data_IF_080659352791
#
_entry.id   IF_080659352791
#
_cell.length_a   1.000
_cell.length_b   1.000
_cell.length_c   1.000
_cell.angle_alpha   90.00
_cell.angle_beta   90.00
_cell.angle_gamma   90.00
#
_symmetry.space_group_name_H-M   'P 1'
#
loop_
_entity.id
_entity.type
_entity.pdbx_description
1 polymer ?
#
# COMPACT_ATOMS: atom_id res chain seq x y z
N UNK A 1 2.67 -12.83 5.22
CA UNK A 1 2.37 -12.27 3.68
C UNK A 1 3.50 -12.39 3.37
N UNK A 2 4.13 -13.29 2.27
CA UNK A 2 5.38 -13.27 1.27
C UNK A 2 4.85 -13.34 -0.29
N UNK A 3 5.43 -12.17 -1.31
CA UNK A 3 5.58 -12.27 -2.65
C UNK A 3 6.72 -13.42 -2.65
N UNK A 4 5.93 -13.91 -4.03
CA UNK A 4 7.12 -14.40 -4.58
C UNK A 4 7.26 -14.06 -5.43
N UNK A 5 8.84 -14.16 -5.85
CA UNK A 5 9.81 -13.20 -7.03
C UNK A 5 8.85 -13.17 -7.97
N UNK A 6 8.08 -12.72 -9.04
CA UNK A 6 8.05 -13.04 -10.91
C UNK A 6 9.50 -12.77 -11.48
N UNK A 7 9.87 -13.13 -12.77
CA UNK A 7 10.45 -12.98 -13.32
C UNK A 7 9.61 -11.97 -14.61
N UNK A 8 11.06 -10.53 -14.97
CA UNK A 8 10.43 -9.95 -15.71
C UNK A 8 10.56 -10.90 -17.30
N UNK A 9 9.45 -11.05 -18.05
CA UNK A 9 9.74 -12.02 -19.14
C UNK A 9 9.75 -10.88 -20.31
N UNK A 10 9.91 -9.80 -20.80
CA UNK A 10 9.89 -8.86 -21.68
C UNK A 10 11.54 -8.61 -21.85
N UNK A 11 11.72 -9.01 -23.54
CA UNK A 11 13.05 -8.65 -23.60
C UNK A 11 13.31 -7.34 -24.47
N UNK A 12 14.38 -6.68 -23.84
CA UNK A 12 14.61 -5.49 -24.18
C UNK A 12 15.04 -5.52 -25.79
N UNK A 13 14.22 -4.71 -26.56
CA UNK A 13 14.66 -4.64 -28.08
C UNK A 13 16.22 -4.29 -28.15
N UNK A 14 16.48 -5.41 -29.24
CA UNK A 14 18.36 -5.19 -29.49
C UNK A 14 18.88 -3.68 -29.79
N UNK A 15 17.58 -3.22 -30.38
CA UNK A 15 18.49 -1.83 -30.89
C UNK A 15 17.40 -0.29 -30.16
N UNK A 16 17.25 -0.54 -28.93
CA UNK A 16 16.45 -0.22 -27.51
C UNK A 16 17.52 1.27 -27.28
N UNK A 17 17.64 2.44 -27.59
CA UNK A 17 18.40 3.14 -27.20
C UNK A 17 18.10 3.26 -25.54
N UNK A 18 19.28 4.07 -24.94
CA UNK A 18 19.26 4.65 -23.69
C UNK A 18 17.94 4.63 -22.69
N UNK A 19 17.05 5.73 -23.24
CA UNK A 19 15.76 5.73 -22.53
C UNK A 19 14.51 4.76 -22.60
N UNK A 20 14.87 3.80 -23.41
CA UNK A 20 13.81 2.72 -23.60
C UNK A 20 14.87 1.51 -22.87
N UNK A 21 16.19 1.45 -22.34
CA UNK A 21 16.68 0.38 -21.58
C UNK A 21 16.51 1.49 -19.99
N UNK A 22 16.81 2.34 -20.31
CA UNK A 22 16.41 2.89 -18.91
C UNK A 22 15.07 2.64 -18.09
N UNK A 23 14.10 2.81 -18.94
CA UNK A 23 12.47 2.77 -18.75
C UNK A 23 12.59 1.03 -18.46
N UNK A 24 13.12 -0.38 -19.80
CA UNK A 24 13.14 -1.78 -19.12
C UNK A 24 13.54 -2.12 -17.69
N UNK A 25 14.81 -1.28 -17.66
CA UNK A 25 15.37 -2.05 -16.49
C UNK A 25 14.42 -1.42 -15.04
N UNK A 26 13.97 0.08 -14.85
CA UNK A 26 13.53 0.48 -14.08
C UNK A 26 11.85 -0.85 -13.95
N UNK A 27 11.14 -0.82 -15.05
CA UNK A 27 10.12 -1.85 -15.01
C UNK A 27 10.79 -3.26 -14.18
N UNK A 28 11.41 -4.02 -15.23
CA UNK A 28 12.08 -5.01 -14.35
C UNK A 28 12.26 -5.16 -13.05
N UNK A 29 13.08 -3.98 -12.62
CA UNK A 29 13.47 -4.19 -11.35
C UNK A 29 12.38 -3.83 -10.24
N UNK A 30 11.20 -2.70 -10.94
CA UNK A 30 10.03 -3.04 -9.96
C UNK A 30 8.66 -4.09 -9.87
N UNK A 31 9.49 -4.74 -11.26
CA UNK A 31 8.44 -5.90 -11.70
C UNK A 31 8.47 -6.87 -10.56
N UNK A 32 10.07 -7.53 -10.30
CA UNK A 32 11.01 -8.56 -9.92
C UNK A 32 10.96 -7.98 -8.24
N UNK A 33 11.09 -6.84 -7.93
CA UNK A 33 10.96 -6.43 -6.53
C UNK A 33 10.39 -7.27 -5.40
N UNK A 34 10.69 -7.39 -4.43
CA UNK A 34 9.57 -8.14 -3.04
C UNK A 34 10.15 -7.16 -2.19
N UNK A 35 10.83 -5.96 -2.19
CA UNK A 35 11.10 -5.35 -1.57
C UNK A 35 10.47 -4.35 -0.90
N UNK A 36 10.18 -3.32 -0.03
CA UNK A 36 9.99 -1.45 -0.23
C UNK A 36 8.21 -1.36 -0.38
N UNK A 37 7.67 -1.34 0.62
CA UNK A 37 6.28 -1.16 0.79
C UNK A 37 6.09 -0.17 1.64
N UNK A 38 5.04 0.31 1.64
CA UNK A 38 4.18 0.79 2.72
C UNK A 38 3.04 0.05 3.00
N UNK A 39 2.25 -1.09 3.90
CA UNK A 39 1.70 -1.58 4.62
C UNK A 39 0.22 -0.86 5.01
N UNK A 40 -0.89 -1.68 5.49
CA UNK A 40 -1.77 -0.73 6.01
C UNK A 40 -1.85 -2.75 6.94
N UNK A 41 -1.99 -2.75 8.32
CA UNK A 41 -2.35 -3.50 8.83
C UNK A 41 -4.11 -3.08 9.40
N UNK A 42 -4.45 -4.32 9.73
CA UNK A 42 -5.79 -4.81 10.13
C UNK A 42 -6.08 -5.97 11.60
N UNK A 43 -6.80 -5.94 12.27
CA UNK A 43 -6.86 -6.57 13.54
C UNK A 43 -8.08 -7.71 13.02
N UNK A 44 -7.76 -9.45 13.33
CA UNK A 44 -8.55 -9.49 13.07
C UNK A 44 -10.12 -9.98 13.58
N UNK A 45 -10.35 -8.76 15.18
CA UNK A 45 -11.25 -9.37 15.43
C UNK A 45 -11.50 -7.79 15.90
N UNK A 46 -10.94 -6.70 15.60
CA UNK A 46 -10.89 -5.13 15.96
C UNK A 46 -11.25 -4.36 14.99
N UNK A 47 -12.48 -4.76 14.10
CA UNK A 47 -12.67 -4.04 12.68
C UNK A 47 -12.20 -2.18 12.56
N UNK A 48 -12.09 -2.06 13.79
CA UNK A 48 -11.89 -0.48 14.08
C UNK A 48 -10.07 0.10 13.36
N UNK A 49 -9.27 -1.26 13.91
CA UNK A 49 -8.00 -1.12 13.96
C UNK A 49 -7.77 -0.95 12.62
N UNK A 50 -7.09 0.05 12.74
CA UNK A 50 -5.99 0.05 11.82
C UNK A 50 -4.19 0.55 11.54
N UNK A 51 -2.81 -0.12 10.83
CA UNK A 51 -1.96 0.56 11.34
C UNK A 51 -1.35 0.80 10.11
N UNK A 52 -0.62 1.78 9.71
CA UNK A 52 -0.33 2.33 8.77
C UNK A 52 1.50 2.14 8.87
N UNK A 53 2.32 0.80 8.33
CA UNK A 53 3.64 0.94 8.01
C UNK A 53 4.58 1.40 6.75
N UNK A 54 5.92 1.23 6.94
CA UNK A 54 6.60 1.16 6.08
C UNK A 54 7.59 -0.01 6.30
N UNK A 55 8.10 -0.43 5.42
CA UNK A 55 9.36 -1.73 5.62
C UNK A 55 10.42 -1.30 4.44
N UNK A 56 11.76 -1.20 4.40
CA UNK A 56 12.71 -1.68 3.08
C UNK A 56 12.92 -2.69 2.63
N UNK A 57 12.11 -3.67 3.39
CA UNK A 57 12.49 -5.06 3.48
C UNK A 57 11.42 -5.82 2.91
N UNK A 58 11.15 -7.09 2.99
CA UNK A 58 10.14 -7.80 2.43
C UNK A 58 9.08 -7.77 3.70
N UNK A 59 8.15 -8.10 3.52
CA UNK A 59 5.95 -8.68 4.46
C UNK A 59 6.56 -9.25 5.41
N UNK A 60 7.66 -10.33 5.20
CA UNK A 60 7.12 -11.52 6.33
C UNK A 60 7.15 -11.45 7.45
N UNK A 61 8.47 -10.65 7.61
CA UNK A 61 8.67 -9.52 9.34
C UNK A 61 7.88 -8.76 9.59
N UNK A 62 6.93 -8.43 8.56
CA UNK A 62 5.57 -7.42 8.93
C UNK A 62 4.35 -7.85 9.12
N UNK A 63 4.30 -9.20 8.83
CA UNK A 63 3.39 -9.97 9.06
C UNK A 63 2.24 -10.04 10.36
N UNK A 64 2.89 -10.01 11.21
CA UNK A 64 2.99 -10.93 12.54
C UNK A 64 3.26 -9.50 13.46
N UNK A 65 2.73 -9.56 14.71
CA UNK A 65 2.95 -8.23 15.83
C UNK A 65 3.54 -9.42 17.30
N UNK A 66 4.11 -9.86 18.11
CA UNK A 66 4.27 -10.77 19.15
C UNK A 66 3.61 -9.67 20.17
N UNK A 67 2.55 -8.65 20.11
CA UNK A 67 2.02 -7.77 20.78
C UNK A 67 0.30 -8.11 21.05
N UNK A 68 0.16 -8.26 19.63
CA UNK A 68 -1.15 -8.63 18.91
C UNK A 68 -1.30 -9.56 18.13
N UNK A 69 -1.26 -11.08 18.88
CA UNK A 69 -1.92 -11.93 17.49
C UNK A 69 -2.69 -11.93 16.81
N UNK A 70 -3.62 -11.08 16.77
CA UNK A 70 -4.60 -10.83 15.65
C UNK A 70 -4.28 -9.70 14.62
N UNK A 71 -3.31 -9.32 14.39
CA UNK A 71 -2.95 -8.38 13.97
C UNK A 71 -2.30 -9.10 12.82
N UNK A 72 -2.67 -8.54 11.41
CA UNK A 72 -2.53 -9.00 10.02
C UNK A 72 -2.15 -7.95 8.91
N UNK A 73 -1.73 -7.96 7.67
CA UNK A 73 -1.00 -7.29 6.95
C UNK A 73 -2.07 -7.54 6.49
N UNK A 74 -3.82 -6.42 5.69
CA UNK A 74 -4.36 -5.79 5.31
C UNK A 74 -3.80 -5.96 3.74
N UNK A 75 -3.17 -4.97 3.42
CA UNK A 75 -2.77 -5.00 2.04
C UNK A 75 -1.12 -3.93 2.24
N UNK A 76 -0.09 -4.19 1.17
CA UNK A 76 0.70 -3.81 1.05
C UNK A 76 1.19 -2.65 -0.78
N UNK A 77 1.02 -1.47 -0.54
CA UNK A 77 1.26 -0.96 -1.50
C UNK A 77 3.43 -0.80 -2.12
N UNK A 78 3.15 -1.25 -3.14
CA UNK A 78 4.36 -1.45 -3.96
C UNK A 78 5.31 0.05 -4.08
N UNK A 79 6.47 0.21 -3.73
CA UNK A 79 7.16 1.05 -3.51
C UNK A 79 8.25 1.04 -5.16
N UNK A 80 8.10 2.57 -5.76
CA UNK A 80 9.74 2.21 -6.71
C UNK A 80 10.64 1.60 -5.90
N UNK A 81 11.31 0.88 -6.92
CA UNK A 81 12.71 0.26 -6.72
C UNK A 81 13.46 1.58 -6.07
N UNK A 82 13.62 2.58 -6.70
CA UNK A 82 14.63 3.22 -6.67
C UNK A 82 14.54 4.72 -4.96
N UNK A 83 13.26 4.28 -4.51
CA UNK A 83 12.84 5.32 -3.28
C UNK A 83 14.16 4.54 -1.85
N UNK A 84 13.95 5.60 -1.58
CA UNK A 84 15.25 5.66 -0.22
C UNK A 84 14.07 5.93 1.14
N UNK A 85 14.67 4.92 2.21
CA UNK A 85 13.86 4.98 3.11
C UNK A 85 13.94 6.79 3.69
N UNK A 86 14.43 7.10 3.79
CA UNK A 86 14.25 8.84 4.14
C UNK A 86 13.17 9.15 3.24
N UNK A 87 12.95 9.06 2.50
CA UNK A 87 11.66 9.79 1.32
C UNK A 87 10.46 8.83 2.04
N UNK A 88 10.17 7.49 2.55
CA UNK A 88 9.35 6.81 2.66
C UNK A 88 8.81 7.14 3.98
N UNK A 89 9.81 7.37 4.81
CA UNK A 89 9.55 7.81 6.48
C UNK A 89 8.57 9.24 6.31
N UNK A 90 9.49 9.80 5.11
CA UNK A 90 8.47 11.31 5.07
C UNK A 90 7.46 11.62 4.68
N UNK A 91 7.01 10.03 3.57
CA UNK A 91 5.72 9.84 3.23
C UNK A 91 4.78 9.25 4.42
N UNK A 92 5.74 8.50 4.92
CA UNK A 92 4.34 7.90 5.78
C UNK A 92 4.40 8.61 7.01
N UNK A 93 5.25 9.74 7.21
CA UNK A 93 4.69 10.87 8.56
C UNK A 93 3.47 11.59 7.82
N UNK A 94 3.60 11.96 6.16
CA UNK A 94 2.94 13.08 6.25
C UNK A 94 1.33 12.54 5.85
N UNK A 95 1.67 11.06 5.15
CA UNK A 95 0.45 10.19 4.99
C UNK A 95 -0.70 9.98 6.88
N UNK A 96 0.18 9.56 7.94
CA UNK A 96 -0.21 9.53 8.75
C UNK A 96 -0.90 11.20 9.79
N UNK A 97 -0.20 12.03 9.11
CA UNK A 97 -0.74 13.43 9.85
C UNK A 97 -2.23 13.72 8.71
N UNK A 98 -1.96 13.19 7.46
CA UNK A 98 -3.30 13.71 6.61
C UNK A 98 -4.19 12.72 7.19
N UNK A 99 -4.13 11.61 7.62
CA UNK A 99 -5.03 10.65 8.12
C UNK A 99 -5.81 11.11 9.51
N UNK A 100 -4.80 11.27 10.10
CA UNK A 100 -5.18 12.00 11.40
C UNK A 100 -6.11 13.32 12.13
N UNK A 101 -5.61 14.17 10.59
CA UNK A 101 -6.52 14.94 10.27
C UNK A 101 -8.26 14.91 9.87
N UNK A 102 -8.14 13.52 8.99
CA UNK A 102 -9.69 13.00 8.94
C UNK A 102 -10.75 12.35 9.78
N UNK A 103 -9.72 11.58 10.30
CA UNK A 103 -10.08 10.85 11.22
C UNK A 103 -10.08 11.34 12.63
N UNK A 104 -11.20 12.28 13.47
CA UNK A 104 -11.41 12.42 14.69
C UNK A 104 -12.52 11.72 15.45
N UNK A 105 -12.30 11.62 16.57
CA UNK A 105 -13.03 11.36 17.48
C UNK A 105 -14.23 12.58 17.65
N UNK A 106 -15.50 12.60 18.15
CA UNK A 106 -16.88 13.17 17.95
C UNK A 106 -16.68 14.59 18.79
N UNK A 107 -15.53 14.55 19.73
CA UNK A 107 -14.79 15.92 20.64
C UNK A 107 -13.53 16.91 19.56
N UNK A 108 -13.44 15.68 18.80
CA UNK A 108 -12.56 16.44 17.74
C UNK A 108 -10.53 16.06 17.95
N UNK A 109 -10.88 15.40 18.94
CA UNK A 109 -9.45 14.63 19.63
C UNK A 109 -8.67 13.41 18.05
N UNK A 110 -7.73 13.26 18.07
CA UNK A 110 -7.26 12.12 17.36
C UNK A 110 -7.40 11.01 17.72
N UNK A 111 -8.50 10.25 16.65
CA UNK A 111 -8.13 8.30 16.35
C UNK A 111 -6.69 7.75 16.22
N UNK A 112 -6.27 8.85 16.21
CA UNK A 112 -4.67 8.05 15.65
C UNK A 112 -3.74 7.97 17.60
N UNK A 113 -3.12 6.51 18.23
CA UNK A 113 -2.98 6.21 19.30
C UNK A 113 -1.65 6.96 19.85
N UNK A 114 -1.32 6.79 21.20
CA UNK A 114 0.05 6.93 21.58
C UNK A 114 0.58 5.83 22.10
N UNK A 115 1.81 5.39 22.10
CA UNK A 115 2.05 4.02 22.55
C UNK A 115 2.65 4.48 24.05
N UNK A 116 1.42 3.29 24.78
CA UNK A 116 1.06 3.87 26.47
C UNK A 116 2.79 4.28 26.95
N UNK A 117 3.96 3.42 27.12
CA UNK A 117 4.99 3.72 27.75
C UNK A 117 5.06 5.65 27.29
N UNK A 118 5.60 5.98 26.32
CA UNK A 118 6.73 6.57 25.75
C UNK A 118 5.39 8.02 25.74
N UNK A 119 4.40 7.98 25.51
CA UNK A 119 3.24 8.91 25.07
C UNK A 119 3.11 9.32 23.80
N UNK A 120 4.65 8.93 22.46
CA UNK A 120 4.84 9.25 21.44
C UNK A 120 3.40 8.75 20.56
N UNK A 121 2.86 9.19 19.94
CA UNK A 121 2.16 9.46 18.44
C UNK A 121 2.59 8.00 18.02
N UNK A 122 1.89 6.75 17.91
CA UNK A 122 1.95 5.96 16.92
C UNK A 122 1.50 6.05 15.22
N UNK A 123 1.84 4.66 14.80
CA UNK A 123 0.98 4.61 13.45
C UNK A 123 0.11 3.81 13.35
N UNK A 124 -0.95 3.23 14.50
CA UNK A 124 -2.18 2.69 14.77
C UNK A 124 -3.09 3.89 14.60
N UNK A 125 -4.26 3.81 14.59
CA UNK A 125 -5.58 4.15 14.54
C UNK A 125 -6.91 2.77 15.46
N UNK A 126 -7.80 3.62 16.17
CA UNK A 126 -8.78 2.72 16.79
C UNK A 126 -10.01 3.65 16.39
N UNK A 127 -10.95 2.96 16.88
CA UNK A 127 -12.51 3.45 16.11
C UNK A 127 -12.62 4.19 14.80
N UNK A 128 -11.57 3.95 14.06
CA UNK A 128 -11.78 4.07 12.92
C UNK A 128 -13.09 3.27 11.76
N UNK A 129 -13.37 3.77 10.65
CA UNK A 129 -14.29 2.93 9.65
C UNK A 129 -13.08 2.39 8.72
N UNK A 130 -12.44 1.31 8.95
CA UNK A 130 -11.03 0.51 8.40
C UNK A 130 -11.32 0.93 7.12
N UNK A 131 -12.43 0.85 6.12
CA UNK A 131 -12.39 0.59 4.65
C UNK A 131 -12.41 2.42 4.25
N UNK A 132 -12.72 3.34 5.02
CA UNK A 132 -12.60 4.32 4.37
C UNK A 132 -11.25 4.84 4.88
N UNK A 133 -10.38 4.51 5.69
CA UNK A 133 -9.06 4.84 6.03
C UNK A 133 -8.11 4.38 5.22
N UNK A 134 -8.91 2.87 4.28
CA UNK A 134 -8.35 2.63 3.22
C UNK A 134 -8.15 3.14 2.05
N UNK A 135 -9.54 3.62 1.49
CA UNK A 135 -9.42 4.36 0.82
C UNK A 135 -8.92 6.04 0.68
N UNK A 136 -9.15 6.61 2.24
CA UNK A 136 -8.43 7.72 1.93
C UNK A 136 -6.73 7.69 2.13
N UNK A 137 -6.24 6.69 2.52
CA UNK A 137 -4.74 6.15 2.78
C UNK A 137 -4.51 5.91 1.38
N UNK A 138 -5.12 5.49 0.18
CA UNK A 138 -4.61 4.87 -0.87
C UNK A 138 -5.10 6.71 -1.49
N UNK A 139 -5.77 7.26 -2.02
CA UNK A 139 -6.01 8.24 -2.66
C UNK A 139 -5.02 9.18 -2.27
N UNK A 140 -4.99 9.28 -1.04
CA UNK A 140 -3.49 10.14 -0.12
C UNK A 140 -2.18 10.30 -1.43
N UNK A 141 -1.70 8.72 -1.19
CA UNK A 141 -0.63 7.96 -1.58
C UNK A 141 -1.03 8.23 -3.02
N UNK A 142 -1.80 8.04 -4.15
CA UNK A 142 -1.90 8.22 -5.37
C UNK A 142 -1.53 9.88 -5.92
N UNK A 143 -2.76 10.83 -5.46
CA UNK A 143 -2.91 11.76 -5.83
C UNK A 143 -1.47 12.43 -5.18
N UNK A 144 -0.92 12.58 -4.12
CA UNK A 144 0.50 13.30 -3.51
C UNK A 144 1.74 12.66 -4.22
N UNK A 145 1.93 11.23 -4.42
CA UNK A 145 2.69 10.55 -4.15
C UNK A 145 3.38 9.55 -4.95
N UNK A 146 2.17 9.31 -6.19
CA UNK A 146 2.14 8.33 -7.03
C UNK A 146 3.31 7.95 -7.60
N UNK A 147 4.42 9.33 -8.07
CA UNK A 147 5.60 9.22 -8.59
C UNK A 147 6.66 7.97 -7.71
N UNK A 148 6.65 7.31 -6.49
CA UNK A 148 7.09 7.03 -5.74
C UNK A 148 6.72 5.46 -5.71
N UNK A 149 5.43 5.50 -6.11
CA UNK A 149 4.74 4.03 -5.64
C UNK A 149 4.37 2.86 -7.66
N UNK A 150 4.70 2.11 -7.70
CA UNK A 150 4.23 1.40 -8.82
C UNK A 150 2.77 1.10 -8.77
N UNK A 151 2.40 2.04 -10.20
CA UNK A 151 0.90 1.89 -10.82
C UNK A 151 0.60 1.11 -11.45
N UNK A 152 -0.61 0.31 -11.46
CA UNK A 152 -1.72 -0.37 -12.19
C UNK A 152 -3.03 -0.33 -12.69
N UNK A 153 -3.59 -0.62 -13.66
CA UNK A 153 -4.78 -0.61 -14.24
C UNK A 153 -5.71 -2.05 -13.82
N UNK A 154 -6.72 -1.39 -14.16
CA UNK A 154 -8.07 -2.74 -13.62
C UNK A 154 -8.64 -2.50 -14.49
N UNK A 155 -8.68 -3.61 -15.20
CA UNK A 155 -9.73 -3.91 -16.65
C UNK A 155 -11.00 -4.54 -15.73
N UNK A 156 -12.40 -4.89 -16.34
CA UNK A 156 -13.34 -4.87 -15.76
C UNK A 156 -13.69 -6.31 -17.61
N UNK A 157 -14.54 -6.76 -17.19
CA UNK A 157 -14.68 -7.87 -18.22
C UNK A 157 -13.04 -8.62 -19.15
N UNK A 158 -13.22 -9.85 -18.68
CA UNK A 158 -12.44 -10.51 -19.79
C UNK A 158 -12.28 -10.07 -21.39
N UNK A 159 -13.82 -10.25 -21.68
CA UNK A 159 -14.19 -10.49 -23.29
C UNK A 159 -13.66 -9.03 -23.61
N UNK A 160 -14.27 -7.84 -23.65
CA UNK A 160 -14.36 -6.66 -23.63
C UNK A 160 -12.96 -5.63 -23.61
N UNK A 161 -12.24 -6.05 -22.37
CA UNK A 161 -11.23 -5.39 -21.64
C UNK A 161 -11.13 -3.58 -21.38
N UNK A 162 -12.88 -3.82 -20.90
CA UNK A 162 -12.92 -2.66 -20.32
C UNK A 162 -12.43 -1.96 -19.30
N UNK A 163 -11.10 -1.15 -20.17
CA UNK A 163 -10.64 -0.17 -18.54
C UNK A 163 -11.38 0.88 -17.58
N UNK A 164 -11.24 0.06 -16.27
CA UNK A 164 -12.17 0.64 -15.48
C UNK A 164 -11.57 2.00 -14.53
N UNK A 165 -10.41 1.82 -14.41
CA UNK A 165 -9.50 2.63 -14.03
C UNK A 165 -7.67 2.63 -13.37
N UNK A 166 -7.56 3.30 -12.62
CA UNK A 166 -6.00 2.68 -12.40
C UNK A 166 -5.99 3.28 -10.91
N UNK A 167 -4.72 2.12 -10.20
CA UNK A 167 -4.91 2.11 -8.89
C UNK A 167 -3.28 1.93 -8.69
N UNK A 168 -2.82 2.09 -7.11
CA UNK A 168 -1.59 1.46 -6.71
C UNK A 168 -1.66 0.49 -7.00
N UNK A 169 -0.30 -0.46 -7.65
CA UNK A 169 0.01 -2.00 -7.35
C UNK A 169 -0.14 -2.12 -6.05
N UNK A 170 -0.33 -3.24 -5.18
CA UNK A 170 -0.62 -3.54 -3.91
C UNK A 170 -0.83 -5.16 -3.75
N UNK A 171 -0.52 -6.00 -2.48
CA UNK A 171 0.05 -6.97 -2.31
C UNK A 171 -1.14 -7.12 -1.21
N UNK A 172 -2.24 -7.59 -1.40
CA UNK A 172 -3.66 -8.16 -0.44
C UNK A 172 -3.00 -9.30 0.61
N UNK A 173 -3.63 -9.75 1.84
CA UNK A 173 -3.34 -10.84 2.69
C UNK A 173 -3.80 -12.06 2.09
N UNK A 174 -3.01 -12.94 1.61
CA UNK A 174 -3.53 -14.64 0.89
C UNK A 174 -4.78 -14.77 1.97
N UNK A 175 -5.25 -14.61 2.76
CA UNK A 175 -6.67 -14.22 3.39
C UNK A 175 -7.80 -13.97 3.07
N UNK A 176 -7.56 -13.11 1.78
CA UNK A 176 -8.21 -12.30 1.04
C UNK A 176 -8.35 -13.05 0.06
N UNK A 177 -9.64 -14.05 -0.49
CA UNK A 177 -10.17 -14.27 -1.75
C UNK A 177 -10.27 -13.08 -2.95
N UNK A 178 -9.39 -13.91 -4.00
CA UNK A 178 -9.65 -12.44 -5.41
C UNK A 178 -11.14 -12.33 -5.64
N UNK A 179 -11.72 -12.34 -4.84
CA UNK A 179 -13.57 -11.59 -5.20
C UNK A 179 -13.30 -10.59 -5.07
N UNK A 180 -13.22 -10.93 -3.02
CA UNK A 180 -12.58 -9.68 -2.34
C UNK A 180 -11.57 -8.63 -2.82
N UNK A 181 -10.89 -9.03 -3.27
CA UNK A 181 -9.79 -7.95 -3.68
C UNK A 181 -9.91 -7.23 -4.71
N UNK A 182 -10.62 -8.04 -5.92
CA UNK A 182 -11.22 -6.84 -6.99
C UNK A 182 -12.22 -6.12 -6.48
N UNK A 183 -12.99 -6.28 -5.34
CA UNK A 183 -14.49 -5.24 -4.66
C UNK A 183 -13.53 -4.68 -3.99
N UNK A 184 -12.39 -4.75 -3.08
CA UNK A 184 -11.57 -3.40 -2.36
C UNK A 184 -10.40 -3.02 -3.47
N UNK A 185 -10.33 -3.06 -4.54
CA UNK A 185 -9.31 -2.22 -5.75
C UNK A 185 -10.55 -1.51 -6.43
N UNK A 186 -12.04 -2.16 -6.99
CA UNK A 186 -12.41 -0.82 -7.55
C UNK A 186 -12.77 0.35 -6.43
N UNK A 187 -12.74 0.00 -4.94
CA UNK A 187 -13.07 1.26 -3.82
C UNK A 187 -12.01 2.04 -4.17
N UNK A 188 -10.98 1.45 -4.24
CA UNK A 188 -9.72 2.84 -4.45
C UNK A 188 -9.33 2.99 -5.78
N UNK A 189 -9.93 2.67 -7.58
CA UNK A 189 -10.14 3.61 -8.89
C UNK A 189 -10.20 4.32 -8.87
N UNK A 190 -9.19 4.88 -9.36
CA UNK A 190 -8.96 6.41 -9.86
C UNK A 190 -9.33 7.03 -11.39
N UNK A 191 -10.39 7.58 -11.80
CA UNK A 191 -10.31 7.85 -12.90
C UNK A 191 -9.58 8.26 -13.44
N UNK A 192 -9.59 7.98 -14.97
CA UNK A 192 -8.44 8.15 -16.23
C UNK A 192 -8.12 10.07 -16.19
#
# INVERSE_FOLDING_TARGET
MKRERKKYELELDPFACYKMEYIHDKAKANYESTNKWLYLGADARDQTFAKVGITMGDLASRSSSSANPRYHLFCAFKCDNDITMSVLEGIEKDVLNHLESIFLNPDGSTMREAHYESGRISECFYGVNFLELFCALHYCLYKKYGKYFVGSEFYEDDEFNFHAGNYLDCEFSPRISLMERSSYIRMILQPI
#
